data_IF_660840564620
#
_entry.id   IF_660840564620
#
_cell.length_a   1.000
_cell.length_b   1.000
_cell.length_c   1.000
_cell.angle_alpha   90.00
_cell.angle_beta   90.00
_cell.angle_gamma   90.00
#
_symmetry.space_group_name_H-M   'P 1'
#
loop_
_entity.id
_entity.type
_entity.pdbx_description
1 polymer ?
#
# COMPACT_ATOMS: atom_id res chain seq x y z
N UNK A 1 -28.76 -73.77 62.45
CA UNK A 1 -29.29 -72.54 61.81
C UNK A 1 -28.00 -71.95 61.09
N UNK A 2 -27.76 -71.86 59.93
CA UNK A 2 -26.66 -70.68 59.87
C UNK A 2 -27.36 -69.46 58.92
N UNK A 3 -26.65 -68.56 59.74
CA UNK A 3 -27.00 -67.07 59.41
C UNK A 3 -26.34 -66.87 57.66
N UNK A 4 -26.78 -66.17 56.72
CA UNK A 4 -26.06 -66.04 56.08
C UNK A 4 -26.18 -64.16 56.18
N UNK A 5 -24.44 -63.65 55.94
CA UNK A 5 -24.39 -62.04 55.83
C UNK A 5 -24.30 -61.89 54.38
N UNK A 6 -24.97 -60.85 53.38
CA UNK A 6 -25.11 -60.30 52.70
C UNK A 6 -23.31 -59.64 52.62
N UNK A 7 -22.32 -59.85 51.47
CA UNK A 7 -21.35 -59.11 51.43
C UNK A 7 -21.89 -57.43 50.30
N UNK A 8 -21.86 -56.16 50.94
CA UNK A 8 -22.14 -55.07 50.07
C UNK A 8 -20.89 -54.90 49.15
N UNK A 9 -20.98 -55.01 48.06
CA UNK A 9 -19.82 -54.85 46.96
C UNK A 9 -19.65 -53.18 46.79
N UNK A 10 -19.13 -52.33 47.25
CA UNK A 10 -19.04 -51.25 46.66
C UNK A 10 -18.27 -50.51 45.60
N UNK A 11 -18.68 -50.36 44.43
CA UNK A 11 -17.99 -50.25 43.32
C UNK A 11 -18.17 -48.32 43.48
N UNK A 12 -16.69 -48.35 43.48
CA UNK A 12 -16.20 -46.61 43.16
C UNK A 12 -16.21 -46.83 41.65
N UNK A 13 -16.77 -45.51 41.16
CA UNK A 13 -16.73 -44.99 39.80
C UNK A 13 -15.49 -44.22 39.64
N UNK A 14 -14.50 -44.41 39.60
CA UNK A 14 -13.24 -43.52 38.98
C UNK A 14 -14.19 -42.93 37.73
N UNK A 15 -14.88 -41.69 38.10
CA UNK A 15 -14.67 -40.44 36.83
C UNK A 15 -12.84 -39.79 36.48
N UNK A 16 -12.82 -40.42 35.53
CA UNK A 16 -11.56 -39.86 34.83
C UNK A 16 -12.26 -38.80 33.85
N UNK A 17 -11.70 -37.63 34.38
CA UNK A 17 -11.44 -36.51 33.82
C UNK A 17 -10.83 -36.41 32.43
N UNK A 18 -11.53 -37.05 31.60
CA UNK A 18 -10.76 -36.78 30.43
C UNK A 18 -10.63 -35.40 29.75
N UNK A 19 -9.17 -34.74 30.31
CA UNK A 19 -9.28 -33.62 29.82
C UNK A 19 -8.98 -33.64 28.20
N UNK A 20 -10.26 -33.01 27.28
CA UNK A 20 -9.94 -32.67 26.20
C UNK A 20 -8.68 -31.75 25.79
N UNK A 21 -7.52 -32.37 25.79
CA UNK A 21 -6.59 -31.73 25.04
C UNK A 21 -7.26 -31.31 23.82
N UNK A 22 -7.27 -29.85 23.55
CA UNK A 22 -7.45 -29.46 22.05
C UNK A 22 -6.60 -29.71 21.35
N UNK A 23 -6.57 -30.22 20.45
CA UNK A 23 -5.13 -29.94 19.26
C UNK A 23 -4.71 -28.54 19.69
N UNK A 24 -3.39 -29.00 20.32
CA UNK A 24 -2.74 -27.29 19.47
C UNK A 24 -2.02 -27.32 18.29
N UNK A 25 -2.73 -26.44 17.45
CA UNK A 25 -2.64 -25.86 16.38
C UNK A 25 -0.96 -25.64 16.41
N UNK A 26 -0.74 -26.26 15.57
CA UNK A 26 0.43 -26.04 15.04
C UNK A 26 0.70 -24.72 14.71
N UNK A 27 1.63 -23.77 15.10
CA UNK A 27 1.90 -22.27 14.57
C UNK A 27 2.31 -22.74 12.99
N UNK A 28 1.32 -22.40 12.34
CA UNK A 28 1.97 -22.45 10.88
C UNK A 28 2.27 -20.78 10.46
N UNK A 29 2.86 -20.97 9.06
CA UNK A 29 3.21 -19.94 8.40
C UNK A 29 2.47 -18.46 8.81
N UNK A 30 2.72 -17.42 8.53
CA UNK A 30 2.48 -16.26 8.48
C UNK A 30 1.83 -16.10 6.75
N UNK A 31 0.69 -16.00 6.34
CA UNK A 31 0.19 -15.92 4.83
C UNK A 31 -0.54 -14.84 4.80
N UNK A 32 -0.54 -13.93 4.14
CA UNK A 32 -1.42 -12.68 3.51
C UNK A 32 -1.84 -13.11 2.36
N UNK A 33 -3.06 -12.65 2.23
CA UNK A 33 -4.09 -13.00 0.98
C UNK A 33 -4.28 -11.33 0.98
N UNK A 34 -3.87 -10.74 -0.04
CA UNK A 34 -4.62 -9.24 -0.17
C UNK A 34 -5.38 -9.48 -1.07
N UNK A 35 -6.14 -8.26 -0.73
CA UNK A 35 -7.21 -7.71 -1.18
C UNK A 35 -7.12 -6.20 -1.36
N UNK A 36 -7.27 -5.43 -3.02
CA UNK A 36 -6.84 -4.53 -3.32
C UNK A 36 -8.36 -3.65 -3.59
N UNK A 37 -8.39 -2.40 -2.70
CA UNK A 37 -9.85 -1.92 -2.59
C UNK A 37 -9.80 -0.80 -4.13
N UNK A 38 -10.69 -1.40 -4.87
CA UNK A 38 -10.88 -1.20 -6.23
C UNK A 38 -10.11 -1.44 -7.22
N UNK A 39 -10.38 -2.32 -8.38
CA UNK A 39 -9.41 -2.77 -9.39
C UNK A 39 -8.58 -1.53 -9.92
N UNK A 40 -7.41 -1.81 -9.44
CA UNK A 40 -6.51 -0.71 -10.44
C UNK A 40 -5.83 -1.27 -11.38
N UNK A 41 -5.03 -0.52 -11.94
CA UNK A 41 -4.26 -1.65 -13.29
C UNK A 41 -2.89 -2.30 -12.40
N UNK A 42 -2.74 -1.89 -10.98
CA UNK A 42 -1.69 -2.70 -9.89
C UNK A 42 -2.55 -3.38 -9.92
N UNK A 43 -2.64 -4.61 -10.07
CA UNK A 43 -2.57 -6.10 -9.67
C UNK A 43 -0.83 -6.36 -9.16
N UNK A 44 -1.40 -7.18 -7.65
CA UNK A 44 0.15 -7.59 -7.44
C UNK A 44 0.56 -9.24 -8.32
N UNK A 45 1.79 -8.93 -8.68
CA UNK A 45 2.47 -9.93 -9.30
C UNK A 45 3.45 -10.86 -8.74
N UNK A 46 3.63 -12.03 -9.05
CA UNK A 46 4.42 -13.12 -8.52
C UNK A 46 5.45 -12.48 -8.03
N UNK A 47 6.03 -12.39 -7.41
CA UNK A 47 7.33 -12.05 -7.43
C UNK A 47 7.81 -10.38 -6.04
N UNK A 48 6.43 -9.95 -6.43
CA UNK A 48 6.18 -8.62 -5.41
C UNK A 48 6.38 -9.23 -4.47
N UNK A 49 7.08 -8.41 -3.29
CA UNK A 49 7.39 -7.59 -2.20
C UNK A 49 6.31 -6.99 -1.15
N UNK A 50 6.04 -7.35 -0.18
CA UNK A 50 5.61 -6.59 1.18
C UNK A 50 6.78 -6.15 2.26
N UNK A 51 6.44 -5.07 2.68
CA UNK A 51 7.32 -5.29 4.32
C UNK A 51 6.01 -5.65 5.46
N UNK A 52 5.92 -6.59 5.99
CA UNK A 52 5.14 -7.31 7.07
C UNK A 52 5.30 -7.01 8.67
N UNK A 53 4.78 -6.26 9.15
CA UNK A 53 4.77 -5.99 10.56
C UNK A 53 3.86 -6.59 11.81
N UNK A 54 4.15 -7.39 12.53
CA UNK A 54 3.37 -8.15 14.04
C UNK A 54 3.21 -7.46 15.23
N UNK A 55 2.47 -6.95 15.83
CA UNK A 55 3.17 -6.49 17.31
C UNK A 55 1.40 -7.40 18.32
N UNK A 56 2.00 -7.85 19.17
CA UNK A 56 1.12 -8.79 19.76
C UNK A 56 0.46 -7.24 20.91
N UNK A 57 -0.93 -7.96 20.71
CA UNK A 57 -1.78 -6.55 21.87
C UNK A 57 -1.15 -6.82 23.35
N UNK A 58 -0.51 -5.56 23.98
CA UNK A 58 -0.24 -5.43 25.01
C UNK A 58 1.21 -5.71 25.22
N UNK A 59 1.78 -6.10 24.40
CA UNK A 59 3.19 -5.78 24.20
C UNK A 59 4.07 -4.93 23.79
N UNK A 60 5.05 -4.85 24.67
CA UNK A 60 6.22 -3.77 24.43
C UNK A 60 6.80 -3.66 22.87
N UNK A 61 7.55 -4.79 22.66
CA UNK A 61 8.32 -5.30 21.42
C UNK A 61 7.74 -6.04 20.48
N UNK A 62 7.55 -5.51 18.84
CA UNK A 62 7.05 -6.26 17.80
C UNK A 62 7.64 -7.60 17.65
N UNK A 63 6.18 -8.84 17.30
CA UNK A 63 6.93 -9.88 17.00
C UNK A 63 7.42 -9.74 15.63
N UNK A 64 7.23 -9.56 14.95
CA UNK A 64 7.88 -9.26 13.50
C UNK A 64 7.96 -8.17 13.20
N UNK A 65 8.93 -7.47 12.99
CA UNK A 65 9.18 -5.54 12.40
C UNK A 65 9.83 -5.40 10.76
N UNK A 66 9.12 -5.73 9.74
CA UNK A 66 9.45 -5.09 8.78
C UNK A 66 10.08 -6.41 8.01
N UNK A 67 9.02 -7.34 8.21
CA UNK A 67 9.41 -8.87 7.39
C UNK A 67 8.90 -8.97 6.41
N UNK A 68 10.02 -9.37 5.32
CA UNK A 68 9.56 -9.19 4.22
C UNK A 68 9.01 -10.39 3.51
N UNK A 69 7.47 -10.78 3.24
CA UNK A 69 6.77 -11.89 1.98
C UNK A 69 6.47 -11.18 0.90
N UNK A 70 6.89 -12.55 0.33
CA UNK A 70 7.03 -12.35 -1.35
C UNK A 70 5.62 -12.98 -1.94
N UNK A 71 4.97 -12.64 -2.87
CA UNK A 71 3.59 -12.96 -3.31
C UNK A 71 4.04 -14.59 -4.83
N UNK A 72 3.35 -15.04 -4.74
CA UNK A 72 3.58 -16.34 -5.48
C UNK A 72 2.15 -16.50 -6.36
N UNK A 73 1.85 -15.67 -5.96
CA UNK A 73 0.69 -15.34 -7.06
C UNK A 73 -0.81 -15.52 -6.81
N UNK A 74 -1.20 -15.97 -5.36
CA UNK A 74 -2.04 -15.87 -4.62
C UNK A 74 -2.04 -15.46 -3.34
N UNK A 75 -0.93 -15.36 -2.41
CA UNK A 75 -0.92 -15.11 -0.82
C UNK A 75 0.81 -14.25 -1.14
N UNK A 76 0.66 -13.32 -0.13
CA UNK A 76 2.50 -12.92 0.57
C UNK A 76 2.76 -14.07 1.51
N UNK A 77 3.76 -14.90 1.07
CA UNK A 77 4.90 -15.48 2.39
C UNK A 77 6.48 -15.24 2.57
N UNK A 78 6.47 -16.45 3.70
CA UNK A 78 8.31 -15.98 3.94
C UNK A 78 8.36 -17.25 5.12
N UNK A 79 9.74 -16.72 5.65
CA UNK A 79 10.13 -17.32 7.00
C UNK A 79 9.75 -17.33 8.16
N UNK A 80 8.15 -16.49 8.12
CA UNK A 80 7.65 -15.68 9.13
C UNK A 80 6.87 -16.68 9.64
N UNK A 81 6.66 -16.88 11.02
CA UNK A 81 6.28 -18.12 11.71
C UNK A 81 5.28 -17.51 12.60
N UNK A 82 3.76 -18.01 12.55
CA UNK A 82 3.44 -17.32 13.40
C UNK A 82 3.81 -17.84 15.52
N UNK A 83 3.30 -16.93 16.57
CA UNK A 83 4.04 -17.39 17.80
C UNK A 83 2.99 -18.82 18.18
N UNK A 84 3.86 -19.29 19.39
CA UNK A 84 2.99 -20.27 20.11
C UNK A 84 1.58 -20.24 20.77
N UNK A 85 1.72 -18.81 21.06
CA UNK A 85 0.42 -18.25 21.88
C UNK A 85 -1.00 -18.22 21.22
N UNK A 86 -1.73 -19.45 20.98
CA UNK A 86 -3.02 -19.44 20.25
C UNK A 86 -4.05 -18.37 20.62
N UNK A 87 -3.44 -17.51 21.37
CA UNK A 87 -5.07 -16.76 22.14
C UNK A 87 -4.70 -15.54 22.43
N UNK A 88 -3.44 -14.93 22.15
CA UNK A 88 -2.78 -13.59 22.24
C UNK A 88 -3.28 -13.42 20.68
N UNK A 89 -4.01 -11.82 20.84
CA UNK A 89 -3.98 -11.44 19.59
C UNK A 89 -3.12 -10.01 18.87
N UNK A 90 -2.54 -10.22 17.95
CA UNK A 90 -1.95 -8.95 17.29
C UNK A 90 -2.81 -8.23 16.34
N UNK A 91 -2.05 -7.41 16.44
CA UNK A 91 -2.17 -6.09 15.22
C UNK A 91 -0.79 -6.63 14.33
N UNK A 92 -1.67 -6.17 12.69
CA UNK A 92 -0.64 -6.82 12.13
C UNK A 92 -1.01 -5.27 10.57
N UNK A 93 0.49 -5.07 10.05
CA UNK A 93 0.65 -3.92 9.48
C UNK A 93 1.50 -4.36 7.91
N UNK A 94 0.95 -4.05 7.02
CA UNK A 94 1.75 -4.16 5.60
C UNK A 94 1.54 -3.29 5.13
N UNK A 95 2.95 -2.93 4.31
CA UNK A 95 3.06 -1.72 2.80
C UNK A 95 3.86 -2.66 2.03
N UNK A 96 3.61 -2.31 0.62
CA UNK A 96 4.17 -2.13 -0.83
C UNK A 96 4.42 -0.61 -1.06
N UNK A 97 5.67 -0.98 -1.85
CA UNK A 97 6.62 -1.98 -2.04
C UNK A 97 7.27 -2.42 -1.08
N UNK A 98 7.96 -3.32 -1.06
CA UNK A 98 9.17 -3.31 0.11
C UNK A 98 10.69 -3.04 0.31
N UNK A 99 10.35 -1.77 1.05
CA UNK A 99 11.95 -1.19 1.79
C UNK A 99 12.90 -2.14 2.70
N UNK A 100 13.74 -1.90 2.47
CA UNK A 100 14.75 -3.04 3.79
C UNK A 100 14.98 -1.70 4.89
N UNK A 101 15.52 -0.33 4.29
CA UNK A 101 15.69 0.63 5.11
C UNK A 101 14.64 1.33 5.73
N UNK A 102 13.75 1.75 4.95
CA UNK A 102 13.04 3.18 5.22
C UNK A 102 11.52 2.50 5.01
N UNK A 103 10.67 1.69 6.20
CA UNK A 103 9.54 1.29 6.03
C UNK A 103 8.65 2.05 6.25
N UNK A 104 8.52 3.12 6.74
CA UNK A 104 7.81 4.40 6.96
C UNK A 104 8.12 5.64 6.85
N UNK A 105 9.08 5.84 5.58
CA UNK A 105 9.21 6.58 5.11
C UNK A 105 9.53 6.25 3.51
N UNK A 106 8.01 7.50 2.76
CA UNK A 106 7.89 7.53 1.37
C UNK A 106 9.03 8.74 0.93
N UNK A 107 10.06 8.47 0.35
CA UNK A 107 11.01 9.52 -1.30
C UNK A 107 9.95 9.09 -2.25
N UNK A 108 10.08 10.58 -2.65
CA UNK A 108 9.03 10.93 -4.35
C UNK A 108 9.94 10.05 -5.58
N UNK A 109 8.90 9.27 -6.46
CA UNK A 109 10.03 8.63 -7.56
C UNK A 109 9.78 9.23 -8.45
N UNK A 110 10.78 9.98 -9.00
CA UNK A 110 11.30 11.24 -9.99
C UNK A 110 10.92 10.33 -11.26
N UNK A 111 11.55 9.23 -11.78
CA UNK A 111 11.52 9.16 -12.99
C UNK A 111 10.48 7.70 -13.07
N UNK A 112 9.15 7.95 -13.82
CA UNK A 112 7.89 6.68 -13.81
C UNK A 112 7.56 6.50 -15.07
N UNK A 113 8.83 6.87 -16.03
CA UNK A 113 8.94 6.57 -17.43
C UNK A 113 8.46 5.39 -17.99
N UNK A 114 8.35 4.26 -17.11
CA UNK A 114 8.24 2.69 -17.05
C UNK A 114 7.38 2.01 -16.26
N UNK A 115 6.59 3.13 -15.80
CA UNK A 115 5.54 2.65 -15.48
C UNK A 115 5.33 3.29 -13.71
N UNK A 116 3.74 3.41 -13.50
CA UNK A 116 3.94 3.83 -12.13
C UNK A 116 4.06 2.95 -10.99
N UNK A 117 3.56 1.98 -10.96
CA UNK A 117 3.69 0.59 -10.14
C UNK A 117 4.83 0.83 -8.74
N UNK A 118 6.20 1.24 -9.17
CA UNK A 118 6.87 1.22 -7.95
C UNK A 118 6.85 2.76 -7.61
N UNK A 119 6.13 3.27 -7.97
CA UNK A 119 5.95 4.73 -6.99
C UNK A 119 4.77 5.03 -6.35
N UNK A 120 3.70 4.09 -6.56
CA UNK A 120 2.21 3.21 -5.43
C UNK A 120 2.39 3.06 -4.33
N UNK A 121 3.03 3.70 -3.60
CA UNK A 121 2.63 3.01 -2.42
C UNK A 121 1.58 2.80 -1.28
N UNK A 122 1.59 1.08 -1.15
CA UNK A 122 -0.17 1.08 -0.61
C UNK A 122 0.23 0.18 0.83
N UNK A 123 -0.84 0.90 1.48
CA UNK A 123 -0.81 0.04 2.67
C UNK A 123 -1.57 -0.91 3.37
N UNK A 124 -2.03 -1.33 4.62
CA UNK A 124 -3.22 -2.25 4.93
C UNK A 124 -2.76 -2.77 6.37
N UNK A 125 -3.43 -2.68 7.44
CA UNK A 125 -3.66 -2.60 8.78
C UNK A 125 -5.09 -2.97 9.27
N UNK A 126 -4.57 -4.61 10.30
CA UNK A 126 -5.79 -5.54 10.82
C UNK A 126 -5.58 -5.53 12.35
N UNK A 127 -6.79 -5.41 13.06
CA UNK A 127 -6.22 -5.42 14.70
C UNK A 127 -6.93 -6.35 14.95
N UNK A 128 -6.44 -7.24 16.08
CA UNK A 128 -6.71 -7.85 17.01
C UNK A 128 -6.92 -9.31 16.17
N UNK A 129 -6.16 -9.71 15.71
CA UNK A 129 -5.84 -11.43 15.11
C UNK A 129 -5.59 -12.40 15.86
N UNK A 130 -5.84 -13.36 15.85
CA UNK A 130 -5.19 -14.85 16.92
C UNK A 130 -4.46 -15.33 15.96
N UNK A 131 -3.54 -16.29 15.75
CA UNK A 131 -2.94 -16.86 15.38
C UNK A 131 -4.12 -17.90 14.61
N UNK A 132 -3.42 -18.45 13.49
CA UNK A 132 -4.74 -18.87 12.08
C UNK A 132 -3.70 -19.60 11.20
N UNK A 133 -4.07 -21.13 10.64
CA UNK A 133 -3.55 -21.65 9.80
C UNK A 133 -4.00 -21.01 8.55
N UNK A 134 -4.81 -20.54 8.69
CA UNK A 134 -5.39 -19.92 7.32
C UNK A 134 -4.95 -18.13 7.14
N UNK A 135 -4.74 -17.64 5.88
CA UNK A 135 -3.92 -16.74 5.31
C UNK A 135 -4.83 -15.09 5.78
N UNK A 136 -3.94 -14.41 6.28
CA UNK A 136 -4.85 -13.06 6.72
C UNK A 136 -5.38 -12.75 5.49
N UNK A 137 -6.53 -12.17 5.31
CA UNK A 137 -6.97 -11.33 4.48
C UNK A 137 -6.52 -9.85 4.80
N UNK A 138 -5.69 -9.08 4.20
CA UNK A 138 -5.78 -7.70 4.18
C UNK A 138 -5.84 -6.68 3.42
N UNK A 139 -6.60 -5.72 3.32
CA UNK A 139 -7.33 -4.76 2.68
C UNK A 139 -6.01 -3.62 1.94
N UNK A 140 -5.10 -3.50 1.60
CA UNK A 140 -4.50 -2.90 0.95
C UNK A 140 -5.12 -1.52 -0.03
N UNK A 141 -4.61 0.22 0.58
CA UNK A 141 -5.07 1.11 0.24
C UNK A 141 -3.78 1.77 -0.79
N UNK A 142 -4.35 2.95 -1.55
CA UNK A 142 -3.43 3.75 -1.75
C UNK A 142 -2.93 5.06 -1.09
N UNK A 143 -1.70 5.15 -0.97
CA UNK A 143 -1.27 6.14 0.21
C UNK A 143 -1.15 7.31 -0.90
N UNK A 144 -0.56 7.42 -1.63
CA UNK A 144 -0.14 8.38 -2.10
C UNK A 144 -1.73 9.18 -3.73
N UNK A 145 -0.97 9.83 -4.47
CA UNK A 145 -2.19 10.65 -5.28
C UNK A 145 -1.61 10.49 -6.90
N UNK A 146 -2.67 10.02 -7.32
CA UNK A 146 -2.40 9.51 -9.01
C UNK A 146 -2.99 10.81 -9.58
N UNK A 147 -2.27 11.41 -10.97
CA UNK A 147 -2.16 12.31 -11.90
C UNK A 147 -2.40 11.50 -12.99
N UNK A 148 -3.72 12.47 -13.60
CA UNK A 148 -3.99 11.51 -15.09
C UNK A 148 -3.87 13.15 -16.01
N UNK A 149 -2.82 13.30 -16.94
CA UNK A 149 -2.69 14.56 -17.89
C UNK A 149 -3.47 13.67 -19.00
N UNK A 150 -4.36 14.38 -19.60
CA UNK A 150 -4.91 14.40 -21.02
C UNK A 150 -4.29 15.67 -21.54
N UNK A 151 -3.87 15.69 -22.91
CA UNK A 151 -2.97 16.31 -23.84
C UNK A 151 -4.03 16.13 -25.06
N UNK A 152 -4.65 17.54 -25.29
CA UNK A 152 -4.37 17.92 -26.90
C UNK A 152 -3.83 18.61 -27.38
N UNK A 153 -3.22 17.48 -28.40
CA UNK A 153 -1.87 18.23 -28.52
C UNK A 153 -2.69 19.32 -30.19
N UNK A 154 -2.16 20.72 -29.96
CA UNK A 154 -2.31 21.14 -31.33
C UNK A 154 -1.28 21.94 -31.57
N UNK A 155 0.03 21.47 -31.27
CA UNK A 155 1.55 22.45 -31.26
C UNK A 155 2.09 22.21 -32.81
N UNK A 156 1.64 21.00 -33.25
CA UNK A 156 2.41 20.47 -34.55
C UNK A 156 3.56 19.91 -34.65
N UNK A 157 4.32 19.77 -33.43
CA UNK A 157 5.21 18.67 -33.11
C UNK A 157 4.66 17.59 -31.77
N UNK A 158 5.55 16.57 -31.97
CA UNK A 158 5.17 15.46 -31.10
C UNK A 158 5.60 15.40 -29.50
N UNK A 159 4.95 15.30 -29.37
CA UNK A 159 5.41 15.40 -27.51
C UNK A 159 6.03 13.96 -27.14
N UNK A 160 7.90 14.47 -26.56
CA UNK A 160 8.52 13.65 -25.91
C UNK A 160 8.82 13.46 -24.66
N UNK A 161 7.83 14.16 -23.79
CA UNK A 161 7.77 13.92 -22.69
C UNK A 161 6.60 14.80 -22.16
N UNK A 162 6.41 14.48 -20.91
CA UNK A 162 5.32 15.28 -19.76
C UNK A 162 6.30 15.05 -18.29
N UNK A 163 6.38 15.83 -17.55
CA UNK A 163 6.75 16.29 -16.06
C UNK A 163 5.83 17.25 -15.59
N UNK A 164 5.79 16.49 -13.92
CA UNK A 164 4.87 17.36 -12.78
C UNK A 164 6.31 18.00 -12.28
N UNK A 165 6.12 19.15 -11.96
CA UNK A 165 7.09 20.09 -11.21
C UNK A 165 6.42 20.73 -10.21
N UNK A 166 7.21 20.57 -8.85
CA UNK A 166 6.34 20.69 -7.06
C UNK A 166 5.85 19.95 -6.69
N UNK A 167 5.33 20.19 -6.01
CA UNK A 167 4.82 19.20 -4.80
C UNK A 167 6.23 19.01 -3.22
N UNK A 168 5.43 17.61 -2.59
CA UNK A 168 6.45 17.42 -1.75
C UNK A 168 7.70 16.05 -2.08
N UNK A 169 8.58 16.08 -1.23
CA UNK A 169 9.52 15.17 -1.59
C UNK A 169 9.77 13.78 -0.73
N UNK A 170 9.66 13.93 0.17
CA UNK A 170 9.29 12.93 1.19
C UNK A 170 8.03 13.03 2.03
N UNK A 171 7.57 11.88 2.77
CA UNK A 171 6.47 12.05 3.44
C UNK A 171 6.54 10.50 4.36
N UNK A 172 6.60 11.25 5.91
CA UNK A 172 6.35 9.99 6.73
C UNK A 172 4.76 9.34 6.84
N UNK A 173 5.26 7.52 7.67
CA UNK A 173 3.55 7.21 7.16
C UNK A 173 3.62 6.18 8.46
N UNK A 174 2.47 6.62 8.64
CA UNK A 174 2.22 6.04 10.30
C UNK A 174 0.73 4.41 9.79
N UNK A 175 1.77 3.41 9.75
CA UNK A 175 1.21 2.25 8.96
C UNK A 175 0.17 1.60 10.32
N UNK A 176 -0.03 1.95 11.38
CA UNK A 176 -1.04 1.71 12.20
C UNK A 176 -2.59 2.45 12.07
N UNK A 177 -1.92 3.71 11.83
CA UNK A 177 -3.54 4.49 11.05
C UNK A 177 -3.78 4.48 9.82
N UNK A 178 -2.95 4.17 9.24
CA UNK A 178 -3.02 4.02 7.85
C UNK A 178 -3.08 5.71 7.64
N UNK A 179 -2.11 6.86 7.91
CA UNK A 179 -2.02 7.85 7.28
C UNK A 179 -0.36 8.56 7.09
N UNK A 180 -0.66 9.64 6.56
CA UNK A 180 0.71 10.37 6.16
C UNK A 180 1.28 11.38 7.19
N UNK A 181 1.83 11.45 7.52
CA UNK A 181 2.74 12.45 8.72
C UNK A 181 3.65 13.18 7.62
N UNK A 182 4.06 14.29 8.38
CA UNK A 182 4.86 15.55 7.84
C UNK A 182 5.90 14.77 8.35
N UNK A 183 7.35 14.83 6.95
CA UNK A 183 8.28 14.45 7.54
C UNK A 183 9.00 15.83 7.94
N UNK A 184 9.77 15.60 9.31
CA UNK A 184 10.36 15.99 10.19
C UNK A 184 11.99 15.98 10.13
N UNK A 185 12.96 15.61 8.61
CA UNK A 185 14.00 15.17 8.66
C UNK A 185 14.89 16.64 7.21
N UNK A 186 15.61 16.42 7.68
CA UNK A 186 16.17 17.70 6.60
C UNK A 186 16.12 16.75 4.82
N UNK A 187 15.55 17.91 3.80
CA UNK A 187 15.47 17.50 2.57
C UNK A 187 16.12 18.61 1.81
N UNK A 188 16.55 17.96 0.52
CA UNK A 188 17.00 18.92 -0.40
C UNK A 188 16.74 19.90 -0.87
N UNK A 189 16.99 20.98 -1.02
CA UNK A 189 16.47 22.98 -1.62
C UNK A 189 15.80 22.82 -3.27
N UNK A 190 15.70 20.71 -3.49
CA UNK A 190 15.52 20.79 -4.88
C UNK A 190 14.42 21.00 -5.48
N UNK A 191 13.66 21.48 -6.41
CA UNK A 191 11.92 21.19 -6.60
C UNK A 191 11.86 19.65 -7.29
N UNK A 192 10.89 19.32 -6.93
CA UNK A 192 10.94 17.73 -7.30
C UNK A 192 10.20 17.60 -8.85
N UNK A 193 10.76 17.01 -9.25
CA UNK A 193 10.19 17.04 -10.76
C UNK A 193 10.33 15.55 -11.38
N UNK A 194 8.55 15.33 -11.41
CA UNK A 194 8.32 13.65 -12.14
C UNK A 194 8.44 13.63 -13.58
N UNK A 195 8.98 12.73 -13.96
CA UNK A 195 8.87 12.08 -15.30
C UNK A 195 7.65 11.33 -15.75
N UNK A 196 6.18 11.55 -16.25
CA UNK A 196 5.06 10.97 -15.94
C UNK A 196 5.30 9.75 -17.27
N UNK A 197 4.40 8.91 -16.85
CA UNK A 197 4.27 7.61 -17.44
C UNK A 197 3.51 7.78 -18.64
N UNK A 198 3.73 7.74 -20.07
CA UNK A 198 2.52 7.65 -21.12
C UNK A 198 2.02 6.15 -21.01
N UNK A 199 0.98 6.59 -20.62
CA UNK A 199 0.02 5.58 -20.69
C UNK A 199 -1.08 5.25 -21.78
N UNK A 200 -1.30 6.34 -22.79
CA UNK A 200 -1.51 6.00 -24.21
C UNK A 200 -0.66 7.13 -25.31
N UNK A 201 -0.75 6.98 -25.68
CA UNK A 201 0.66 7.47 -27.20
C UNK A 201 -0.01 8.88 -27.51
N UNK A 202 1.17 9.93 -27.03
CA UNK A 202 1.26 11.43 -27.49
C UNK A 202 -0.47 11.81 -26.71
N UNK A 203 -1.15 11.15 -26.09
CA UNK A 203 -2.65 11.79 -25.65
C UNK A 203 -2.92 11.42 -23.84
N UNK A 204 -2.24 10.46 -23.41
CA UNK A 204 -2.60 10.22 -21.83
C UNK A 204 -0.83 10.46 -21.12
N UNK A 205 -1.17 10.98 -20.20
CA UNK A 205 0.41 10.47 -19.18
C UNK A 205 -0.07 10.52 -17.64
N UNK A 206 0.71 9.60 -16.83
CA UNK A 206 0.02 9.37 -15.39
C UNK A 206 1.32 9.58 -14.28
N UNK A 207 1.23 10.01 -12.89
CA UNK A 207 2.20 10.16 -12.34
C UNK A 207 1.29 10.19 -10.73
N UNK A 208 2.33 9.54 -9.85
CA UNK A 208 2.35 9.33 -8.73
C UNK A 208 2.76 10.11 -7.94
N UNK A 209 2.44 11.24 -6.81
CA UNK A 209 2.79 12.35 -6.01
C UNK A 209 2.29 12.30 -4.50
N UNK A 210 2.99 12.74 -3.90
CA UNK A 210 3.15 13.05 -2.53
C UNK A 210 1.35 13.46 -2.46
N UNK A 211 0.29 13.36 -1.71
CA UNK A 211 -0.63 14.12 -1.43
C UNK A 211 -0.41 15.15 -0.23
N UNK A 212 -1.39 16.19 -0.37
CA UNK A 212 -1.36 17.50 0.77
C UNK A 212 -1.93 18.41 -0.06
N UNK A 213 -1.66 20.04 0.42
CA UNK A 213 -1.90 21.46 -0.30
C UNK A 213 -0.34 21.39 -1.04
N UNK A 214 -0.65 20.95 -2.23
CA UNK A 214 0.58 21.69 -3.36
C UNK A 214 0.00 22.73 -4.56
N UNK A 215 1.33 23.42 -5.06
CA UNK A 215 1.40 23.88 -6.09
C UNK A 215 2.02 23.62 -7.09
N UNK A 216 1.97 23.24 -8.53
CA UNK A 216 2.46 21.84 -9.10
C UNK A 216 2.47 22.82 -10.79
N UNK A 217 3.16 22.60 -11.05
CA UNK A 217 3.39 23.07 -12.85
C UNK A 217 3.63 21.42 -13.40
N UNK A 218 2.55 21.79 -14.67
CA UNK A 218 2.97 20.95 -15.81
C UNK A 218 4.21 21.30 -17.15
N UNK A 219 5.35 20.74 -17.42
CA UNK A 219 6.08 20.80 -18.21
C UNK A 219 5.83 19.71 -19.48
N UNK A 220 6.03 20.26 -20.52
CA UNK A 220 5.93 19.20 -21.70
C UNK A 220 6.81 20.04 -22.57
N UNK A 221 7.71 18.57 -23.02
CA UNK A 221 9.05 18.46 -24.33
C UNK A 221 8.18 18.23 -25.63
N UNK A 222 8.67 18.88 -26.69
CA UNK A 222 8.64 18.53 -27.77
C UNK A 222 9.87 18.12 -28.85
N UNK A 223 9.77 17.03 -29.68
CA UNK A 223 10.06 16.92 -30.84
C UNK A 223 11.15 18.45 -31.76
N UNK A 224 10.60 18.97 -31.51
CA UNK A 224 11.05 20.39 -31.94
C UNK A 224 12.22 21.07 -30.89
N UNK A 225 12.29 20.72 -29.84
CA UNK A 225 13.21 20.93 -28.88
C UNK A 225 12.71 22.44 -28.06
N UNK A 226 11.33 22.62 -28.17
CA UNK A 226 10.59 23.41 -27.40
C UNK A 226 10.48 23.08 -25.91
N UNK A 227 10.03 23.27 -25.09
CA UNK A 227 9.90 23.12 -23.71
C UNK A 227 8.35 24.40 -23.45
N UNK A 228 7.17 23.61 -22.70
CA UNK A 228 6.43 24.30 -22.46
C UNK A 228 5.81 24.27 -21.16
N UNK A 229 5.78 25.22 -20.20
CA UNK A 229 5.62 24.89 -18.69
C UNK A 229 4.47 25.74 -18.12
N UNK A 230 3.26 25.23 -17.89
CA UNK A 230 1.77 26.09 -17.54
C UNK A 230 1.85 25.28 -15.74
N UNK A 231 1.85 26.95 -14.84
CA UNK A 231 1.42 26.38 -13.56
C UNK A 231 0.02 26.11 -13.13
N UNK A 232 -0.34 25.21 -12.60
CA UNK A 232 -1.87 24.79 -12.15
C UNK A 232 -2.10 25.60 -11.07
N UNK A 233 -3.53 25.89 -10.94
CA UNK A 233 -3.95 26.53 -9.76
C UNK A 233 -3.85 25.43 -8.51
N UNK A 234 -3.52 25.94 -7.25
CA UNK A 234 -3.62 25.68 -5.95
C UNK A 234 -4.75 24.67 -5.49
N UNK A 235 -4.11 23.32 -5.53
CA UNK A 235 -5.18 22.44 -4.75
C UNK A 235 -4.44 21.38 -3.65
N UNK A 236 -5.49 20.59 -2.81
CA UNK A 236 -5.29 19.53 -1.97
C UNK A 236 -5.53 18.70 -2.69
N UNK A 237 -4.57 17.73 -2.89
CA UNK A 237 -4.51 16.17 -3.11
C UNK A 237 -4.89 15.19 -1.57
N UNK A 238 -5.35 14.33 -2.46
CA UNK A 238 -5.97 13.76 -0.95
C UNK A 238 -5.38 12.38 -1.28
N UNK A 239 -4.73 11.65 -0.36
CA UNK A 239 -4.12 10.18 -0.25
C UNK A 239 -5.51 9.13 -1.10
N UNK A 240 -4.89 8.45 -1.56
CA UNK A 240 -5.94 7.32 -2.58
C UNK A 240 -6.37 8.32 -3.40
N UNK A 241 -6.38 9.33 -3.79
CA UNK A 241 -7.34 10.16 -4.98
C UNK A 241 -6.78 10.14 -5.85
N UNK A 242 -7.66 10.18 -7.30
CA UNK A 242 -7.15 10.19 -8.69
C UNK A 242 -7.59 11.60 -8.84
N UNK A 243 -6.87 12.63 -9.83
CA UNK A 243 -7.07 14.01 -10.27
C UNK A 243 -6.64 13.61 -11.74
N UNK A 244 -7.60 14.63 -12.25
CA UNK A 244 -7.64 14.92 -14.07
C UNK A 244 -6.85 15.77 -14.02
N UNK A 245 -6.12 16.41 -15.01
CA UNK A 245 -5.67 17.19 -15.80
C UNK A 245 -5.59 17.40 -17.13
N UNK A 246 -6.23 18.12 -17.68
CA UNK A 246 -6.89 18.13 -19.07
C UNK A 246 -5.52 19.50 -19.87
N UNK A 247 -4.78 19.55 -20.92
CA UNK A 247 -3.70 20.37 -21.12
C UNK A 247 -4.43 20.56 -22.46
N UNK A 248 -4.64 21.91 -23.20
CA UNK A 248 -4.80 21.75 -24.83
C UNK A 248 -3.34 22.49 -25.11
N UNK A 249 -2.62 22.01 -25.81
CA UNK A 249 -1.17 22.20 -26.17
C UNK A 249 -0.98 23.03 -28.13
N UNK A 250 -0.82 24.23 -27.39
CA UNK A 250 -0.88 25.45 -28.76
C UNK A 250 0.52 25.21 -29.42
N UNK A 251 1.04 25.78 -30.35
CA UNK A 251 2.40 26.10 -30.72
C UNK A 251 3.02 26.90 -29.94
N UNK A 252 2.68 27.50 -29.29
CA UNK A 252 3.98 28.80 -28.05
C UNK A 252 3.35 28.59 -26.86
N UNK A 253 2.46 28.35 -26.43
CA UNK A 253 1.22 27.95 -25.52
C UNK A 253 0.87 26.75 -24.77
N UNK A 254 0.48 26.81 -23.13
CA UNK A 254 -0.65 25.52 -22.98
C UNK A 254 -1.26 25.99 -22.29
N UNK A 255 -2.85 25.67 -22.63
CA UNK A 255 -3.79 26.04 -21.57
C UNK A 255 -4.62 25.06 -20.54
N UNK A 256 -4.03 25.02 -19.12
CA UNK A 256 -4.19 23.79 -18.68
C UNK A 256 -5.78 23.99 -17.82
N UNK A 257 -6.33 23.02 -17.22
CA UNK A 257 -7.62 22.91 -16.59
C UNK A 257 -7.32 21.55 -15.68
N UNK A 258 -7.70 22.10 -13.83
CA UNK A 258 -7.34 20.63 -13.57
C UNK A 258 -9.07 20.46 -13.01
N UNK A 259 -9.71 19.24 -13.21
CA UNK A 259 -11.34 19.00 -12.63
C UNK A 259 -10.50 17.96 -11.38
N UNK A 260 -10.81 18.78 -10.57
CA UNK A 260 -10.48 17.73 -9.09
C UNK A 260 -11.98 17.07 -8.66
N UNK A 261 -12.69 15.89 -9.05
CA UNK A 261 -13.34 15.07 -7.99
C UNK A 261 -12.34 14.25 -7.57
N UNK A 262 -12.77 14.26 -6.63
CA UNK A 262 -12.08 12.86 -5.49
C UNK A 262 -12.87 11.09 -6.02
N UNK A 263 -12.30 10.89 -7.41
CA UNK A 263 -12.45 9.98 -8.14
C UNK A 263 -11.39 8.99 -7.30
N UNK A 264 -12.07 8.12 -6.59
CA UNK A 264 -11.16 7.04 -5.65
C UNK A 264 -10.47 6.23 -7.39
N UNK A 265 -9.15 6.00 -6.86
CA UNK A 265 -8.36 5.57 -8.38
C UNK A 265 -9.62 4.07 -8.79
N UNK A 266 -9.97 4.66 -10.11
CA UNK A 266 -10.89 3.20 -10.59
C UNK A 266 -10.17 3.43 -11.90
N UNK A 267 -9.90 2.19 -12.73
CA UNK A 267 -9.33 1.81 -13.94
C UNK A 267 -10.68 2.02 -14.31
N UNK A 268 -11.00 3.08 -15.84
CA UNK A 268 -11.86 2.66 -16.73
C UNK A 268 -11.18 1.79 -17.81
#
# INVERSE_FOLDING_TARGET
MKRYIPAILAAFALAACQQTTQPELAPGKVQVEPVITKATEVNFEAGDRIGFTMAKVNATEKYADNACLTFDGSVFSGDLMWYADAYSEADVYAYYPYDAVNPTSYALFEDQTEGIAQADYMAASKKGILPSPNAITMVFKHMMTKLVINVDNSSGAEITGVEIIGGKQVTDIDLAEMTLIEYNGAVNNVVPQVKAYEAQAGTQWQAIIIPGQVRLEISISLSNGKKITQPLAEMTLKSGGQYTINARLLQDNMIVSASGELENWTDE
#
